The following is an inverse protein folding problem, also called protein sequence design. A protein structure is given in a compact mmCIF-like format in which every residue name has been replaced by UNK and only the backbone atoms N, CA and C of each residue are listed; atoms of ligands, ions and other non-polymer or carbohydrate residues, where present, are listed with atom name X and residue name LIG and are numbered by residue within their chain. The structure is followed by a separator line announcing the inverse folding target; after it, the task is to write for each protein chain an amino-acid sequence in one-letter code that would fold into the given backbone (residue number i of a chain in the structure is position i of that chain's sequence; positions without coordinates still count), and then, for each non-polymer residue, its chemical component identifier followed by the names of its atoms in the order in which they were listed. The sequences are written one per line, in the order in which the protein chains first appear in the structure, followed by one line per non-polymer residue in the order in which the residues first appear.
data_IF_229288268620
#
_entry.id   IF_229288268620
#
_cell.length_a   1.000
_cell.length_b   1.000
_cell.length_c   1.000
_cell.angle_alpha   90.00
_cell.angle_beta   90.00
_cell.angle_gamma   90.00
#
_symmetry.space_group_name_H-M   'P 1'
#
loop_
_entity.id
_entity.type
_entity.pdbx_description
1 polymer ?
#
# COMPACT_ATOMS: atom_id res chain seq x y z
N UNK A 1 11.18 13.76 -5.97
CA UNK A 1 10.45 13.10 -5.06
C UNK A 1 11.14 13.15 -3.56
N UNK A 2 10.27 13.93 -2.85
CA UNK A 2 11.09 13.91 -1.49
C UNK A 2 11.05 12.99 -0.17
N UNK A 3 10.18 11.20 -0.48
CA UNK A 3 10.50 10.38 0.27
C UNK A 3 12.16 9.44 0.26
N UNK A 4 12.82 10.06 1.79
CA UNK A 4 14.71 9.38 1.69
C UNK A 4 14.30 8.27 2.90
N UNK A 5 15.37 7.62 2.65
CA UNK A 5 15.37 6.36 3.97
C UNK A 5 16.70 6.56 4.17
N UNK A 6 17.06 6.66 5.36
CA UNK A 6 18.72 6.46 5.87
C UNK A 6 19.07 5.44 7.00
N UNK A 7 19.79 4.51 7.00
CA UNK A 7 19.47 3.19 7.77
C UNK A 7 21.18 3.33 8.58
N UNK A 8 21.21 3.30 9.45
CA UNK A 8 22.31 3.62 10.28
C UNK A 8 22.12 2.51 11.85
N UNK A 9 23.11 1.72 12.53
CA UNK A 9 23.35 1.18 13.93
C UNK A 9 23.17 1.46 14.83
N UNK A 10 23.45 3.18 15.06
CA UNK A 10 23.82 3.81 15.63
C UNK A 10 22.16 4.93 15.98
N UNK A 11 21.68 4.70 16.77
CA UNK A 11 20.19 6.50 17.02
C UNK A 11 20.41 7.10 17.32
N UNK A 12 21.73 7.54 17.83
CA UNK A 12 22.31 8.97 18.34
C UNK A 12 22.72 9.72 16.98
N UNK A 13 23.59 9.34 16.31
CA UNK A 13 24.00 9.61 14.98
C UNK A 13 22.86 9.51 13.88
N UNK A 14 22.16 8.85 14.10
CA UNK A 14 20.42 9.47 13.24
C UNK A 14 19.65 10.47 13.62
N UNK A 15 19.95 11.18 15.23
CA UNK A 15 19.46 11.95 15.72
C UNK A 15 19.86 13.21 15.43
N UNK A 16 21.39 13.01 15.48
CA UNK A 16 22.27 14.41 14.89
C UNK A 16 22.05 15.37 13.28
N UNK A 17 22.02 13.58 12.97
CA UNK A 17 21.80 13.73 10.91
C UNK A 17 20.55 14.16 11.48
N UNK A 18 19.61 14.25 11.75
CA UNK A 18 18.05 14.49 11.87
C UNK A 18 18.67 16.18 12.19
N UNK A 19 18.84 16.52 12.74
CA UNK A 19 18.97 18.19 13.26
C UNK A 19 19.82 18.62 12.16
N UNK A 20 20.45 18.29 11.49
CA UNK A 20 21.48 18.50 9.88
C UNK A 20 20.94 18.78 8.90
N UNK A 21 19.81 17.60 8.82
CA UNK A 21 19.49 17.76 7.61
C UNK A 21 18.03 19.03 7.78
N UNK A 22 17.35 19.21 8.95
CA UNK A 22 16.33 20.13 9.56
C UNK A 22 17.30 21.67 9.24
N UNK A 23 18.61 21.84 9.97
CA UNK A 23 19.07 23.10 9.86
C UNK A 23 19.21 23.55 8.22
N UNK A 24 19.43 22.29 7.09
CA UNK A 24 19.97 22.53 5.80
C UNK A 24 18.59 22.60 4.84
N UNK A 25 17.81 22.18 5.50
CA UNK A 25 15.95 22.33 5.09
C UNK A 25 15.69 23.71 5.07
N UNK A 26 16.31 24.15 6.22
CA UNK A 26 15.31 25.55 7.03
C UNK A 26 16.01 26.70 6.00
N UNK A 27 17.58 26.72 5.80
CA UNK A 27 18.35 27.45 5.29
C UNK A 27 18.06 27.42 3.65
N UNK A 28 17.09 26.15 3.17
CA UNK A 28 16.80 26.37 1.61
C UNK A 28 15.43 26.56 1.59
N UNK A 29 14.65 26.77 2.52
CA UNK A 29 13.14 27.54 2.58
C UNK A 29 12.25 25.96 2.33
N UNK A 30 12.97 24.48 2.64
CA UNK A 30 12.26 23.32 2.94
C UNK A 30 11.48 22.68 4.29
N UNK A 31 10.13 23.30 4.90
CA UNK A 31 9.87 22.09 5.38
C UNK A 31 9.92 21.14 5.70
N UNK A 32 10.74 20.17 6.40
CA UNK A 32 10.69 18.86 7.05
C UNK A 32 9.16 18.54 8.02
N UNK A 33 8.75 17.69 7.59
CA UNK A 33 7.27 17.58 8.73
C UNK A 33 7.20 16.33 9.39
N UNK A 34 7.52 16.77 10.74
CA UNK A 34 8.02 16.01 12.04
C UNK A 34 6.78 14.92 12.07
N UNK A 35 5.21 14.89 12.06
CA UNK A 35 4.74 13.53 11.79
C UNK A 35 5.12 12.63 10.70
N UNK A 36 5.75 13.09 10.06
CA UNK A 36 6.25 11.80 8.79
C UNK A 36 7.82 11.18 9.10
N UNK A 37 8.59 12.28 9.48
CA UNK A 37 9.92 12.06 9.70
C UNK A 37 10.00 11.54 10.78
N UNK A 38 10.20 10.06 10.81
CA UNK A 38 10.85 9.11 11.76
C UNK A 38 11.84 8.47 12.25
N UNK A 39 12.26 8.42 13.36
CA UNK A 39 13.53 7.30 13.58
C UNK A 39 12.75 6.04 14.43
N UNK A 40 12.94 5.09 14.02
CA UNK A 40 12.02 3.68 14.05
C UNK A 40 13.26 2.10 14.18
N UNK A 41 13.19 1.51 15.21
CA UNK A 41 13.57 0.05 14.90
C UNK A 41 13.29 -0.61 13.57
N UNK A 42 14.41 -0.73 13.15
CA UNK A 42 14.36 -1.32 12.12
C UNK A 42 13.42 -3.26 12.03
N UNK A 43 13.95 -3.54 13.60
CA UNK A 43 13.20 -4.69 13.49
C UNK A 43 11.62 -5.07 13.68
N UNK A 44 11.03 -3.73 13.79
CA UNK A 44 9.95 -3.33 13.74
C UNK A 44 8.80 -3.38 12.49
N UNK A 45 10.52 -3.32 11.24
CA UNK A 45 9.42 -3.16 9.86
C UNK A 45 9.09 -1.70 9.62
N UNK A 46 9.28 -1.52 8.04
CA UNK A 46 8.95 0.00 8.09
C UNK A 46 8.20 0.25 6.76
N UNK A 47 7.79 1.00 6.31
CA UNK A 47 6.77 1.60 5.17
C UNK A 47 7.62 2.76 3.99
N UNK A 48 8.02 2.10 3.33
CA UNK A 48 8.69 3.06 2.07
C UNK A 48 8.10 2.92 0.46
N UNK A 49 7.78 3.79 -0.29
CA UNK A 49 6.77 3.59 -1.61
C UNK A 49 5.96 2.39 -1.99
N UNK A 50 4.58 2.88 -0.82
CA UNK A 50 3.74 1.74 -1.06
C UNK A 50 4.16 0.21 -0.54
N UNK A 51 5.13 -0.08 0.07
CA UNK A 51 6.02 -1.22 0.39
C UNK A 51 6.24 -1.32 1.96
N UNK A 52 5.26 -2.60 2.76
CA UNK A 52 6.28 -2.55 4.03
C UNK A 52 7.08 -3.41 4.06
N UNK A 53 8.30 -3.33 4.23
CA UNK A 53 9.18 -3.89 4.27
C UNK A 53 9.53 -4.52 5.94
N UNK A 54 10.08 -5.71 6.76
CA UNK A 54 10.40 -6.30 7.19
C UNK A 54 11.74 -7.15 7.01
N UNK A 55 12.59 -6.91 7.97
CA UNK A 55 14.13 -7.67 7.72
C UNK A 55 13.25 -9.07 9.03
N UNK A 56 13.98 -10.08 8.76
CA UNK A 56 13.73 -11.08 9.74
C UNK A 56 15.11 -11.58 10.11
N UNK A 57 15.43 -12.21 10.96
CA UNK A 57 16.62 -12.60 12.15
C UNK A 57 17.58 -12.90 11.40
N UNK A 58 17.12 -13.96 10.03
CA UNK A 58 18.03 -14.65 9.24
C UNK A 58 18.85 -13.74 8.07
N UNK A 59 18.34 -12.29 8.11
CA UNK A 59 18.65 -11.55 7.15
C UNK A 59 17.72 -11.65 5.99
N UNK A 60 16.72 -12.29 5.41
CA UNK A 60 15.72 -12.35 4.62
C UNK A 60 15.07 -11.01 4.90
N UNK A 61 14.88 -10.14 3.72
CA UNK A 61 13.89 -9.47 3.11
C UNK A 61 12.52 -9.73 3.16
N UNK A 62 11.09 -9.45 4.16
CA UNK A 62 10.03 -9.90 3.29
C UNK A 62 9.11 -8.53 2.74
N UNK A 63 8.82 -8.37 1.48
CA UNK A 63 7.81 -6.69 0.93
C UNK A 63 6.27 -7.69 1.40
N UNK A 64 5.51 -6.96 2.10
CA UNK A 64 4.33 -7.04 1.99
C UNK A 64 3.38 -5.45 1.98
N UNK A 65 2.00 -5.99 1.74
CA UNK A 65 1.26 -5.22 1.41
C UNK A 65 1.25 -4.08 2.50
N UNK A 66 1.22 -2.78 2.53
CA UNK A 66 -0.09 -1.72 3.25
C UNK A 66 -0.92 -1.80 3.10
N UNK A 67 -1.40 -2.03 4.85
CA UNK A 67 -2.60 -2.34 5.13
C UNK A 67 -3.45 -0.83 4.38
N UNK A 68 -3.17 0.69 3.96
CA UNK A 68 -3.80 1.44 3.45
C UNK A 68 -4.35 1.02 2.42
N UNK A 69 -3.17 0.44 1.57
CA UNK A 69 -3.41 -0.18 0.07
C UNK A 69 -4.36 -1.20 -0.05
N UNK A 70 -4.10 -1.82 0.52
CA UNK A 70 -5.57 -2.98 0.71
C UNK A 70 -6.75 -2.38 1.38
N UNK A 71 -6.80 -1.61 2.14
CA UNK A 71 -8.40 -0.97 1.88
C UNK A 71 -8.69 -0.01 1.31
N UNK A 72 -8.03 0.76 0.73
CA UNK A 72 -8.52 1.87 -0.42
C UNK A 72 -8.65 0.46 -2.00
N UNK A 73 -8.07 -0.71 -1.94
CA UNK A 73 -8.33 -1.67 -2.79
C UNK A 73 -9.61 -1.80 -2.90
N UNK A 74 -10.30 -2.37 -1.20
CA UNK A 74 -11.53 -3.11 -1.38
C UNK A 74 -12.41 -2.16 -1.29
N UNK A 75 -11.66 -0.61 -0.98
CA UNK A 75 -13.18 0.47 -1.20
C UNK A 75 -13.27 0.64 -2.90
N UNK A 76 -12.58 0.59 -3.40
CA UNK A 76 -12.55 0.64 -4.72
C UNK A 76 -13.25 -0.38 -5.67
N UNK A 77 -13.22 -1.97 -4.84
CA UNK A 77 -13.86 -2.58 -5.64
C UNK A 77 -15.10 -2.72 -5.49
N UNK A 78 -15.49 -2.24 -4.18
CA UNK A 78 -17.15 -2.42 -3.99
C UNK A 78 -17.60 -1.06 -4.72
N UNK A 79 -16.72 -0.07 -4.72
CA UNK A 79 -17.58 1.46 -5.47
C UNK A 79 -17.98 0.60 -6.88
N UNK A 80 -17.06 -0.11 -7.56
CA UNK A 80 -16.76 -0.28 -8.77
C UNK A 80 -18.15 -1.09 -9.38
N UNK A 81 -18.11 -2.22 -7.86
CA UNK A 81 -19.00 -3.00 -8.49
C UNK A 81 -20.70 -2.49 -7.95
N UNK A 82 -20.66 -2.25 -7.22
CA UNK A 82 -21.89 -0.78 -7.13
C UNK A 82 -22.04 -0.25 -8.79
N UNK A 83 -20.85 0.13 -9.30
CA UNK A 83 -21.13 1.31 -10.97
C UNK A 83 -21.43 0.09 -12.20
N UNK A 84 -21.15 -1.06 -11.76
CA UNK A 84 -21.54 -2.25 -12.96
C UNK A 84 -23.15 -2.44 -12.50
N UNK A 85 -23.26 -2.97 -11.28
CA UNK A 85 -24.86 -2.76 -11.58
C UNK A 85 -25.67 -1.58 -11.72
N UNK A 86 -25.45 -0.45 -11.88
CA UNK A 86 -26.15 0.61 -12.16
C UNK A 86 -26.12 0.69 -13.55
N UNK A 87 -25.04 -0.40 -14.19
CA UNK A 87 -24.79 -0.28 -15.90
C UNK A 87 -24.00 1.16 -16.26
N UNK A 88 -23.03 1.83 -15.04
CA UNK A 88 -21.94 2.43 -15.63
C UNK A 88 -20.63 2.33 -15.84
N UNK A 89 -20.47 1.15 -15.82
CA UNK A 89 -19.66 0.54 -16.15
C UNK A 89 -19.58 -0.66 -16.26
N UNK A 90 -18.96 -1.44 -17.49
CA UNK A 90 -18.40 -3.01 -18.00
C UNK A 90 -18.25 -3.45 -16.44
N UNK A 91 -18.59 -4.80 -16.61
CA UNK A 91 -18.19 -5.73 -16.12
C UNK A 91 -16.41 -6.01 -16.29
N UNK A 92 -16.32 -6.24 -17.65
CA UNK A 92 -15.05 -6.01 -18.17
C UNK A 92 -14.18 -4.93 -17.83
N UNK A 93 -14.60 -4.04 -17.16
CA UNK A 93 -13.30 -2.81 -16.90
C UNK A 93 -13.41 -2.95 -15.33
N UNK A 94 -13.88 -3.60 -14.67
CA UNK A 94 -14.10 -3.99 -13.08
C UNK A 94 -13.58 -5.12 -13.00
N UNK A 95 -13.29 -6.12 -13.93
CA UNK A 95 -12.71 -7.49 -14.16
C UNK A 95 -11.25 -6.89 -14.11
N UNK A 96 -10.82 -5.82 -15.19
CA UNK A 96 -9.50 -6.12 -15.72
C UNK A 96 -9.09 -4.51 -14.21
N UNK A 97 -9.44 -3.69 -14.29
CA UNK A 97 -8.63 -2.89 -12.49
C UNK A 97 -8.09 -3.82 -11.87
N UNK A 98 -9.41 -4.82 -11.32
CA UNK A 98 -8.70 -6.31 -10.56
C UNK A 98 -7.74 -7.29 -11.15
N UNK A 99 -7.72 -7.53 -12.03
CA UNK A 99 -6.26 -8.11 -12.39
C UNK A 99 -4.94 -7.38 -12.45
N UNK A 100 -5.06 -6.13 -12.86
CA UNK A 100 -4.18 -5.27 -13.14
C UNK A 100 -3.48 -4.88 -11.63
N UNK A 101 -4.40 -4.65 -10.76
CA UNK A 101 -3.72 -4.86 -9.95
C UNK A 101 -3.58 -5.83 -8.52
N UNK A 102 -4.13 -7.11 -8.80
CA UNK A 102 -3.62 -8.46 -8.43
C UNK A 102 -2.05 -8.67 -8.86
N UNK A 103 -2.14 -8.49 -10.67
CA UNK A 103 -0.62 -9.01 -11.33
C UNK A 103 0.04 -8.11 -10.32
N UNK A 104 0.77 -6.47 -10.12
CA UNK A 104 1.35 -5.88 -9.60
C UNK A 104 1.62 -6.48 -8.18
N UNK A 105 0.15 -6.54 -7.67
CA UNK A 105 0.62 -7.55 -6.21
C UNK A 105 1.36 -8.82 -5.86
N UNK A 106 1.39 -9.76 -6.99
CA UNK A 106 1.81 -10.56 -6.54
C UNK A 106 3.77 -10.83 -6.73
N UNK A 107 4.62 -9.30 -6.81
CA UNK A 107 5.56 -9.63 -6.50
C UNK A 107 5.71 -9.45 -4.44
N UNK A 108 4.70 -9.35 -3.99
CA UNK A 108 4.77 -9.03 -2.32
C UNK A 108 4.48 -10.70 -2.05
N UNK A 109 4.98 -10.30 -0.67
CA UNK A 109 4.43 -11.43 -0.11
C UNK A 109 3.55 -11.65 1.21
N UNK A 110 2.35 -12.10 -0.13
CA UNK A 110 1.33 -11.79 -0.07
C UNK A 110 -0.14 -13.03 -0.33
N UNK A 111 0.03 -13.70 -0.39
CA UNK A 111 -0.54 -15.23 -1.06
C UNK A 111 -1.62 -14.84 -0.25
N UNK A 112 -2.13 -15.48 1.35
CA UNK A 112 -2.73 -15.23 1.90
C UNK A 112 -4.02 -13.68 1.64
N UNK A 113 -3.63 -12.51 1.54
CA UNK A 113 -4.04 -11.47 1.04
C UNK A 113 -4.10 -12.00 0.04
N UNK A 114 -4.35 -12.22 -1.04
CA UNK A 114 -4.52 -12.26 -2.45
C UNK A 114 -5.40 -13.30 -2.44
N UNK A 115 -5.46 -14.47 -1.62
CA UNK A 115 -6.86 -15.16 -1.48
C UNK A 115 -7.41 -14.43 -0.87
N UNK A 116 -7.67 -13.74 -0.02
CA UNK A 116 -9.04 -12.93 0.50
C UNK A 116 -9.29 -12.03 -0.38
N UNK A 117 -8.77 -11.00 -0.90
CA UNK A 117 -8.82 -10.03 -2.10
C UNK A 117 -9.70 -10.83 -3.33
N UNK A 118 -9.57 -12.02 -3.76
CA UNK A 118 -9.89 -12.85 -4.74
C UNK A 118 -11.31 -13.34 -4.38
N UNK A 119 -11.47 -14.04 -2.70
CA UNK A 119 -12.96 -13.89 -2.77
C UNK A 119 -13.55 -12.88 -2.89
N UNK A 120 -13.32 -11.64 -1.96
CA UNK A 120 -14.39 -10.51 -2.22
C UNK A 120 -14.51 -10.38 -3.85
N UNK A 121 -13.48 -10.30 -4.63
CA UNK A 121 -13.61 -10.15 -5.98
C UNK A 121 -14.91 -10.91 -6.67
N UNK A 122 -14.96 -12.19 -6.22
CA UNK A 122 -16.10 -13.20 -6.63
C UNK A 122 -17.10 -13.10 -5.57
N UNK A 123 -17.51 -12.29 -4.33
CA UNK A 123 -18.89 -12.34 -3.98
C UNK A 123 -19.11 -11.28 -4.84
N UNK A 124 -18.48 -10.09 -5.01
CA UNK A 124 -19.22 -8.61 -5.53
C UNK A 124 -19.23 -9.23 -6.60
N UNK A 125 -18.68 -10.51 -7.53
CA UNK A 125 -19.05 -10.64 -9.14
C UNK A 125 -20.48 -11.19 -9.01
N UNK A 126 -20.92 -12.02 -8.01
CA UNK A 126 -21.66 -13.22 -7.85
C UNK A 126 -23.25 -12.50 -7.35
N UNK A 127 -23.18 -11.26 -6.90
CA UNK A 127 -23.87 -10.32 -6.49
C UNK A 127 -24.24 -9.28 -7.81
N UNK A 128 -23.29 -8.71 -8.17
CA UNK A 128 -23.67 -8.34 -9.64
C UNK A 128 -24.07 -8.60 -10.26
N UNK A 129 -24.20 -10.04 -10.90
CA UNK A 129 -24.79 -10.85 -11.97
C UNK A 129 -26.29 -11.30 -12.04
N UNK A 130 -26.76 -11.43 -10.49
CA UNK A 130 -28.08 -11.46 -10.27
C UNK A 130 -29.06 -10.43 -10.15
N UNK A 131 -27.99 -9.26 -9.90
CA UNK A 131 -29.24 -7.89 -9.80
C UNK A 131 -29.67 -7.39 -11.51
N UNK A 132 -28.02 -8.08 -12.43
CA UNK A 132 -28.32 -7.36 -13.72
C UNK A 132 -29.35 -8.44 -14.39
N UNK A 133 -29.44 -9.58 -14.39
CA UNK A 133 -30.19 -10.81 -14.89
C UNK A 133 -31.38 -10.27 -14.51
N UNK A 134 -32.05 -9.85 -13.95
CA UNK A 134 -33.62 -9.26 -13.39
C UNK A 134 -33.74 -8.00 -13.91
N UNK A 135 -33.26 -7.12 -14.82
CA UNK A 135 -33.46 -5.88 -15.52
C UNK A 135 -33.22 -6.14 -17.10
#
# INVERSE_FOLDING_TARGET
MDDRIIIHPDKEFLKKLLLEIKAICKDLGIFVHDGKTQIIKLSKGFTFLKTRYILTDSGKIIRRIPKDVLSRQKRKMRKMAAMVRDGEISYRDFANQYKSWRGDKKRYHARKVLAEMDKLFKELNEHGKREADHH
#
